data_IF_177736252396
#
_entry.id   IF_177736252396
#
_cell.length_a   1.000
_cell.length_b   1.000
_cell.length_c   1.000
_cell.angle_alpha   90.00
_cell.angle_beta   90.00
_cell.angle_gamma   90.00
#
_symmetry.space_group_name_H-M   'P 1'
#
loop_
_entity.id
_entity.type
_entity.pdbx_description
1 polymer ?
#
# COMPACT_ATOMS: atom_id res chain seq x y z
N UNK A 1 -15.17 33.92 -32.40
CA UNK A 1 -14.29 33.45 -31.92
C UNK A 1 -14.55 32.87 -31.87
N UNK A 2 -14.63 32.81 -31.47
CA UNK A 2 -14.32 32.71 -31.04
C UNK A 2 -14.02 31.79 -30.42
N UNK A 3 -14.17 31.40 -30.53
CA UNK A 3 -13.84 31.28 -29.64
C UNK A 3 -13.74 30.74 -29.03
N UNK A 4 -14.19 30.89 -28.71
CA UNK A 4 -14.39 29.41 -28.72
C UNK A 4 -13.70 28.47 -28.11
N UNK A 5 -14.50 29.00 -28.59
CA UNK A 5 -13.89 28.38 -27.88
C UNK A 5 -14.04 27.29 -27.16
N UNK A 6 -13.50 27.93 -27.32
CA UNK A 6 -12.75 26.95 -26.36
C UNK A 6 -12.90 26.74 -25.41
N UNK A 7 -13.39 26.29 -25.44
CA UNK A 7 -13.61 25.92 -24.68
C UNK A 7 -13.85 25.50 -24.01
N UNK A 8 -13.39 24.98 -24.51
CA UNK A 8 -13.50 24.72 -23.09
C UNK A 8 -13.88 23.42 -23.26
N UNK A 9 -13.88 23.12 -23.62
CA UNK A 9 -12.96 22.30 -22.85
C UNK A 9 -12.66 22.30 -22.27
N UNK A 10 -12.57 22.28 -22.30
CA UNK A 10 -12.78 21.53 -21.60
C UNK A 10 -12.51 21.03 -20.54
N UNK A 11 -12.67 21.46 -20.21
CA UNK A 11 -12.78 20.90 -19.89
C UNK A 11 -12.86 19.77 -18.74
N UNK A 12 -13.55 19.93 -19.20
CA UNK A 12 -13.64 18.70 -19.44
C UNK A 12 -12.82 17.75 -18.99
N UNK A 13 -12.64 17.74 -19.08
CA UNK A 13 -11.88 16.89 -18.97
C UNK A 13 -11.18 17.03 -17.80
N UNK A 14 -11.16 17.22 -16.86
CA UNK A 14 -10.97 16.89 -16.22
C UNK A 14 -11.84 15.47 -15.26
N UNK A 15 -13.24 15.99 -15.43
CA UNK A 15 -13.82 14.81 -14.97
C UNK A 15 -13.47 13.51 -14.86
N UNK A 16 -12.92 13.45 -16.35
CA UNK A 16 -12.30 12.05 -16.36
C UNK A 16 -11.19 11.74 -15.09
N UNK A 17 -11.00 12.60 -14.43
CA UNK A 17 -10.06 12.03 -13.16
C UNK A 17 -11.15 11.65 -12.25
N UNK A 18 -12.11 11.40 -12.31
CA UNK A 18 -13.00 11.44 -11.31
C UNK A 18 -13.06 9.72 -11.07
N UNK A 19 -13.14 9.09 -12.56
CA UNK A 19 -12.97 7.41 -12.39
C UNK A 19 -11.81 7.03 -11.92
N UNK A 20 -11.37 7.82 -11.23
CA UNK A 20 -10.11 7.31 -10.25
C UNK A 20 -10.90 6.50 -8.57
N UNK A 21 -11.96 7.73 -8.75
CA UNK A 21 -12.14 7.62 -7.17
C UNK A 21 -12.86 5.89 -7.03
N UNK A 22 -13.39 5.05 -8.32
CA UNK A 22 -14.21 4.09 -8.04
C UNK A 22 -13.23 2.89 -8.60
N UNK A 23 -11.46 3.10 -8.35
CA UNK A 23 -10.91 2.16 -8.26
C UNK A 23 -10.63 0.84 -7.40
N UNK A 24 -10.96 -0.20 -7.83
CA UNK A 24 -10.93 -1.14 -6.47
C UNK A 24 -9.83 -1.62 -5.83
N UNK A 25 -8.49 -0.72 -6.46
CA UNK A 25 -7.38 -1.62 -6.32
C UNK A 25 -6.40 -0.19 -5.72
N UNK A 26 -5.61 -0.31 -4.93
CA UNK A 26 -5.32 0.70 -4.39
C UNK A 26 -4.10 0.88 -3.47
N UNK A 27 -2.66 1.45 -3.37
CA UNK A 27 -1.62 1.39 -2.44
C UNK A 27 -1.10 2.49 -2.20
N UNK A 28 -1.16 2.29 -0.80
CA UNK A 28 -1.11 3.64 -0.09
C UNK A 28 0.28 3.46 1.09
N UNK A 29 1.05 4.48 1.19
CA UNK A 29 1.68 4.09 2.30
C UNK A 29 1.25 4.57 3.22
N UNK A 30 1.52 4.13 4.63
CA UNK A 30 1.03 4.40 5.68
C UNK A 30 1.83 4.71 7.16
N UNK A 31 1.46 5.13 8.18
CA UNK A 31 2.99 5.24 9.12
C UNK A 31 2.58 4.00 9.50
N UNK A 32 3.73 3.31 10.38
CA UNK A 32 3.70 1.31 11.06
C UNK A 32 2.69 1.64 12.43
N UNK A 33 2.17 3.20 12.49
CA UNK A 33 1.28 3.32 13.94
C UNK A 33 0.16 2.68 13.37
N UNK A 34 -0.31 2.93 12.12
CA UNK A 34 -1.55 3.03 11.41
C UNK A 34 -1.84 0.88 11.12
N UNK A 35 -1.16 0.78 11.44
CA UNK A 35 -0.94 -0.93 10.71
C UNK A 35 -1.00 -1.65 12.42
N UNK A 36 -2.64 -2.40 11.99
CA UNK A 36 -2.77 -3.44 13.63
C UNK A 36 -1.79 -3.81 14.28
N UNK A 37 -1.75 -3.94 15.48
CA UNK A 37 -0.90 -4.07 16.29
C UNK A 37 -0.71 -5.76 16.04
N UNK A 38 -1.70 -6.72 16.45
CA UNK A 38 -1.84 -7.66 15.73
C UNK A 38 -1.20 -8.32 14.67
N UNK A 39 -1.10 -7.33 13.39
CA UNK A 39 -0.23 -7.58 12.54
C UNK A 39 1.02 -7.39 12.56
N UNK A 40 1.25 -6.33 13.57
CA UNK A 40 2.41 -6.23 13.50
C UNK A 40 3.21 -7.58 14.44
N UNK A 41 2.60 -7.91 15.36
CA UNK A 41 3.05 -9.24 16.34
C UNK A 41 3.40 -10.16 15.52
N UNK A 42 2.24 -10.40 14.59
CA UNK A 42 2.72 -11.46 13.67
C UNK A 42 4.14 -11.53 12.80
N UNK A 43 4.19 -10.39 12.06
CA UNK A 43 4.99 -10.16 11.25
C UNK A 43 6.20 -10.45 12.47
N UNK A 44 6.67 -9.71 13.53
CA UNK A 44 7.66 -9.79 14.84
C UNK A 44 7.89 -11.28 14.48
N UNK A 45 6.89 -12.32 14.93
CA UNK A 45 6.97 -13.43 15.41
C UNK A 45 7.70 -14.19 14.57
N UNK A 46 7.10 -14.23 12.85
CA UNK A 46 7.76 -14.95 11.98
C UNK A 46 9.13 -14.60 11.85
N UNK A 47 9.63 -13.28 11.62
CA UNK A 47 10.99 -13.07 11.63
C UNK A 47 11.47 -12.28 12.92
N UNK A 48 11.45 -13.18 14.16
CA UNK A 48 12.31 -12.22 14.79
C UNK A 48 13.36 -11.61 15.01
N UNK A 49 13.60 -10.66 15.65
CA UNK A 49 14.25 -9.35 15.61
C UNK A 49 14.17 -8.15 14.33
N UNK A 50 13.42 -8.31 14.00
CA UNK A 50 13.23 -7.65 12.49
C UNK A 50 12.89 -6.07 12.78
N UNK A 51 13.71 -5.22 12.38
CA UNK A 51 13.10 -3.96 12.83
C UNK A 51 12.22 -3.31 11.68
N UNK A 52 11.15 -3.02 12.11
CA UNK A 52 10.05 -2.29 10.89
C UNK A 52 10.56 -0.98 10.29
N UNK A 53 10.40 -0.74 9.14
CA UNK A 53 10.91 0.35 8.13
C UNK A 53 9.76 1.53 7.62
N UNK A 54 8.81 0.25 7.35
CA UNK A 54 7.91 1.18 6.38
C UNK A 54 6.94 -0.32 6.01
N UNK A 55 5.45 0.65 5.70
CA UNK A 55 4.41 -0.20 5.46
C UNK A 55 3.29 0.58 4.60
N UNK A 56 2.80 0.06 4.04
CA UNK A 56 1.95 0.00 2.65
C UNK A 56 0.38 -0.72 2.73
N UNK A 57 -0.90 0.05 2.78
CA UNK A 57 -1.66 -1.00 3.02
C UNK A 57 -1.97 -0.54 1.17
N UNK A 58 -2.53 -2.08 1.38
CA UNK A 58 -3.06 -2.17 -0.04
C UNK A 58 -4.46 -3.34 -0.42
N UNK A 59 -5.15 -1.93 -1.46
CA UNK A 59 -6.76 -2.80 -1.50
C UNK A 59 -7.10 -3.51 -3.15
N UNK A 60 -7.03 -4.63 -2.79
CA UNK A 60 -7.88 -5.32 -4.03
C UNK A 60 -8.91 -5.76 -3.91
N UNK A 61 -9.94 -5.05 -4.89
CA UNK A 61 -11.17 -5.92 -5.01
C UNK A 61 -11.95 -6.04 -3.24
N UNK A 62 -11.76 -5.03 -2.13
CA UNK A 62 -12.45 -5.18 -1.40
C UNK A 62 -10.92 -5.90 -0.07
N UNK A 63 -10.73 -6.71 -0.45
CA UNK A 63 -9.03 -7.42 0.11
C UNK A 63 -8.30 -6.50 0.59
N UNK A 64 -7.94 -6.18 1.72
CA UNK A 64 -6.51 -5.29 2.24
C UNK A 64 -6.11 -6.30 2.51
N UNK A 65 -4.31 -5.79 2.11
CA UNK A 65 -3.27 -6.68 2.68
C UNK A 65 -2.43 -5.40 2.96
N UNK A 66 -1.55 -5.83 3.86
CA UNK A 66 -0.43 -4.86 4.16
C UNK A 66 0.86 -5.42 3.64
N UNK A 67 1.73 -4.52 2.87
CA UNK A 67 3.21 -4.78 2.48
C UNK A 67 3.79 -4.28 3.83
N UNK A 68 4.58 -4.82 4.31
CA UNK A 68 6.04 -4.45 5.55
C UNK A 68 7.38 -4.40 5.21
N UNK A 69 8.23 -3.70 5.52
CA UNK A 69 9.42 -4.03 5.04
C UNK A 69 10.18 -3.48 6.37
N UNK A 70 11.52 -4.26 6.27
CA UNK A 70 11.90 -3.90 7.43
C UNK A 70 13.82 -5.04 7.48
N UNK A 71 14.20 -5.01 8.43
CA UNK A 71 15.46 -5.44 8.34
C UNK A 71 16.39 -6.05 9.44
N UNK A 72 16.41 -7.25 9.31
CA UNK A 72 16.83 -8.31 10.22
C UNK A 72 18.52 -7.97 10.90
N UNK A 73 18.62 -8.13 11.96
CA UNK A 73 20.40 -8.24 12.44
C UNK A 73 21.09 -8.54 11.73
N UNK A 74 21.28 -9.21 10.91
CA UNK A 74 22.50 -9.33 9.65
C UNK A 74 22.48 -8.43 8.41
N UNK A 75 21.45 -7.46 8.62
CA UNK A 75 21.39 -6.37 7.50
C UNK A 75 20.40 -6.68 6.26
N UNK A 76 19.80 -7.74 6.09
CA UNK A 76 19.19 -8.30 4.87
C UNK A 76 17.62 -7.60 5.29
N UNK A 77 17.56 -7.12 4.15
CA UNK A 77 16.15 -5.99 4.37
C UNK A 77 14.93 -7.29 3.46
N UNK A 78 13.78 -7.46 4.31
CA UNK A 78 12.71 -8.19 4.06
C UNK A 78 11.15 -7.58 3.18
N UNK A 79 10.55 -8.16 2.65
CA UNK A 79 9.38 -7.60 2.34
C UNK A 79 8.33 -8.42 2.44
N UNK A 80 7.40 -8.05 3.50
CA UNK A 80 6.04 -8.86 4.09
C UNK A 80 4.95 -8.67 3.52
N UNK A 81 4.27 -9.59 2.94
CA UNK A 81 2.84 -9.28 2.61
C UNK A 81 1.81 -10.33 3.47
N UNK A 82 0.78 -9.41 4.05
CA UNK A 82 0.49 -10.15 4.86
C UNK A 82 -1.16 -9.56 4.83
N UNK A 83 -2.34 -10.81 4.98
CA UNK A 83 -3.82 -10.01 4.56
C UNK A 83 -3.87 -9.45 6.38
N UNK A 84 -5.25 -8.56 6.24
CA UNK A 84 -5.95 -8.26 7.05
C UNK A 84 -5.93 -9.14 8.16
N UNK A 85 -6.43 -10.47 7.47
CA UNK A 85 -6.90 -11.20 8.98
C UNK A 85 -5.54 -12.01 9.44
N UNK A 86 -4.36 -11.69 9.31
CA UNK A 86 -3.05 -12.18 9.79
C UNK A 86 -2.39 -13.40 9.04
N UNK A 87 -2.45 -13.29 7.68
CA UNK A 87 -2.06 -14.77 7.20
C UNK A 87 -1.11 -13.94 6.16
N UNK A 88 -0.17 -14.51 6.11
CA UNK A 88 1.51 -14.29 5.43
C UNK A 88 1.32 -14.99 4.59
N UNK A 89 1.20 -14.22 3.12
CA UNK A 89 1.28 -14.60 1.77
C UNK A 89 2.23 -14.36 0.70
N UNK A 90 3.82 -13.95 1.82
CA UNK A 90 4.29 -13.46 1.09
C UNK A 90 5.78 -13.53 2.00
N UNK A 91 7.03 -13.52 2.00
CA UNK A 91 8.20 -12.92 2.44
C UNK A 91 9.04 -12.96 1.53
N UNK A 92 9.83 -12.12 1.03
CA UNK A 92 10.46 -11.86 0.13
C UNK A 92 12.17 -10.99 0.44
N UNK A 93 13.21 -11.50 0.12
CA UNK A 93 14.30 -10.91 0.24
C UNK A 93 14.51 -9.75 -0.46
N UNK A 94 14.75 -8.10 -0.27
CA UNK A 94 14.82 -7.41 -0.71
C UNK A 94 16.02 -7.15 -1.03
N UNK A 95 17.00 -6.82 -1.97
CA UNK A 95 18.08 -6.46 -2.01
C UNK A 95 18.58 -4.91 -2.72
#
# INVERSE_FOLDING_TARGET
>A
MNTYLKLSFISVLSLISLSACFDKDSDTEIPLTEVPANIIAIVQNTLPGISLTEAEKEIHDDSVVYELEGTLINGNKYEIEITESGTIIKIELDD
#
